data_IF_404836624086
#
_entry.id   IF_404836624086
#
_cell.length_a   1.000
_cell.length_b   1.000
_cell.length_c   1.000
_cell.angle_alpha   90.00
_cell.angle_beta   90.00
_cell.angle_gamma   90.00
#
_symmetry.space_group_name_H-M   'P 1'
#
loop_
_entity.id
_entity.type
_entity.pdbx_description
1 polymer ?
#
# COMPACT_ATOMS: atom_id res chain seq x y z
N UNK A 1 4.06 -20.86 3.68
CA UNK A 1 5.21 -21.32 4.62
C UNK A 1 6.66 -20.56 3.88
N UNK A 2 7.48 -20.51 5.07
CA UNK A 2 9.36 -20.13 4.67
C UNK A 2 9.74 -20.93 4.43
N UNK A 3 10.71 -21.37 3.65
CA UNK A 3 12.04 -22.50 3.83
C UNK A 3 13.06 -21.55 3.31
N UNK A 4 14.01 -21.97 4.52
CA UNK A 4 15.38 -21.24 3.98
C UNK A 4 16.04 -22.62 2.75
N UNK A 5 16.81 -21.98 1.72
CA UNK A 5 17.71 -23.31 1.15
C UNK A 5 19.13 -22.52 1.26
N UNK A 6 19.78 -23.55 2.25
CA UNK A 6 20.90 -22.95 2.82
C UNK A 6 21.29 -21.52 3.43
N UNK A 7 21.97 -21.02 3.37
CA UNK A 7 22.98 -19.93 4.27
C UNK A 7 22.23 -18.54 4.03
N UNK A 8 21.56 -18.73 2.49
CA UNK A 8 22.21 -17.27 1.80
C UNK A 8 20.61 -17.22 1.12
N UNK A 9 19.67 -18.10 0.70
CA UNK A 9 18.36 -18.32 0.10
C UNK A 9 17.29 -18.28 0.88
N UNK A 10 16.36 -17.93 0.77
CA UNK A 10 14.78 -17.89 1.51
C UNK A 10 13.76 -17.39 0.68
N UNK A 11 13.02 -18.24 0.81
CA UNK A 11 11.90 -18.68 0.02
C UNK A 11 10.59 -18.99 0.39
N UNK A 12 9.45 -18.07 0.02
CA UNK A 12 7.95 -18.02 0.80
C UNK A 12 6.87 -18.55 0.14
N UNK A 13 6.08 -19.36 -0.22
CA UNK A 13 5.07 -19.79 -0.43
C UNK A 13 4.01 -19.31 0.22
N UNK A 14 2.86 -18.43 -0.47
CA UNK A 14 1.48 -18.26 0.30
C UNK A 14 0.34 -18.81 -0.92
N UNK A 15 -0.75 -19.19 -0.17
CA UNK A 15 -1.97 -19.83 -0.90
C UNK A 15 -3.02 -19.34 0.07
N UNK A 16 -4.47 -18.58 0.05
CA UNK A 16 -5.27 -18.07 0.39
C UNK A 16 -6.60 -18.46 -0.13
N UNK A 17 -7.70 -18.98 0.19
CA UNK A 17 -8.92 -19.46 -0.35
C UNK A 17 -9.98 -19.05 -0.19
N UNK A 18 -10.94 -17.95 0.12
CA UNK A 18 -11.84 -17.61 0.91
C UNK A 18 -13.07 -17.00 0.41
N UNK A 19 -14.26 -17.09 1.03
CA UNK A 19 -15.20 -16.27 0.72
C UNK A 19 -15.08 -14.97 1.15
N UNK A 20 -15.69 -13.54 0.91
CA UNK A 20 -14.98 -12.24 0.89
C UNK A 20 -17.08 -11.63 0.53
N UNK A 21 -17.12 -10.67 0.78
CA UNK A 21 -18.19 -10.17 1.39
C UNK A 21 -18.10 -8.89 0.45
N UNK A 22 -19.24 -8.93 -0.57
CA UNK A 22 -19.76 -8.27 -1.81
C UNK A 22 -20.97 -7.93 -1.85
N UNK A 23 -20.66 -6.63 -3.18
CA UNK A 23 -22.24 -6.04 -3.97
C UNK A 23 -22.07 -7.07 -4.94
N UNK A 24 -23.14 -7.96 -4.94
CA UNK A 24 -23.16 -9.01 -6.07
C UNK A 24 -24.03 -8.36 -6.94
N UNK A 25 -24.14 -7.82 -8.02
CA UNK A 25 -25.31 -7.14 -9.17
C UNK A 25 -26.07 -8.69 -9.61
N UNK A 26 -27.03 -8.85 -9.11
CA UNK A 26 -27.43 -10.04 -10.05
C UNK A 26 -28.04 -9.24 -10.98
N UNK A 27 -28.46 -9.71 -12.06
CA UNK A 27 -28.61 -9.11 -13.70
C UNK A 27 -30.44 -9.34 -13.70
N UNK A 28 -31.23 -8.88 -12.97
CA UNK A 28 -32.30 -9.06 -13.26
C UNK A 28 -33.34 -8.86 -14.38
N UNK A 29 -32.66 -9.29 -15.53
CA UNK A 29 -33.35 -9.09 -16.72
C UNK A 29 -33.29 -10.65 -16.99
N UNK A 30 -34.62 -10.51 -17.69
CA UNK A 30 -34.82 -11.91 -18.41
C UNK A 30 -34.21 -12.75 -19.35
N UNK A 31 -33.42 -13.40 -19.01
CA UNK A 31 -32.28 -14.14 -20.21
C UNK A 31 -33.09 -15.06 -20.73
N UNK A 32 -32.49 -14.30 -22.28
CA UNK A 32 -32.52 -15.12 -23.46
C UNK A 32 -31.69 -16.11 -23.46
N UNK A 33 -32.14 -17.58 -23.56
CA UNK A 33 -31.43 -18.89 -22.98
C UNK A 33 -30.01 -18.91 -23.60
N UNK A 34 -29.17 -17.95 -24.18
CA UNK A 34 -27.84 -18.52 -24.75
C UNK A 34 -26.83 -17.70 -24.07
N UNK A 35 -27.41 -16.66 -23.29
CA UNK A 35 -26.10 -16.00 -23.21
C UNK A 35 -25.74 -16.32 -21.55
N UNK A 36 -24.54 -17.10 -21.67
CA UNK A 36 -23.61 -17.08 -20.36
C UNK A 36 -23.43 -15.76 -19.57
N UNK A 37 -24.64 -15.20 -19.00
CA UNK A 37 -23.79 -14.18 -18.10
C UNK A 37 -23.28 -14.17 -16.74
N UNK A 38 -22.15 -14.06 -17.06
CA UNK A 38 -21.13 -14.04 -15.76
C UNK A 38 -21.74 -12.89 -14.93
N UNK A 39 -21.85 -13.39 -13.68
CA UNK A 39 -22.35 -12.65 -12.09
C UNK A 39 -20.84 -11.39 -12.23
N UNK A 40 -21.38 -10.24 -11.94
CA UNK A 40 -20.30 -9.11 -11.45
C UNK A 40 -20.70 -8.91 -10.16
N UNK A 41 -19.78 -7.97 -9.30
CA UNK A 41 -19.72 -7.28 -8.54
C UNK A 41 -19.22 -6.36 -8.07
N UNK A 42 -19.64 -4.73 -7.78
CA UNK A 42 -19.21 -3.66 -7.88
C UNK A 42 -18.27 -3.04 -6.83
N UNK A 43 -18.28 -3.64 -5.62
CA UNK A 43 -17.54 -3.45 -4.62
C UNK A 43 -16.81 -4.42 -3.59
N UNK A 44 -16.11 -4.99 -2.51
CA UNK A 44 -15.45 -5.60 -1.76
C UNK A 44 -15.52 -4.70 -0.47
N UNK A 45 -16.52 -5.50 0.27
CA UNK A 45 -16.95 -4.79 1.90
C UNK A 45 -15.99 -5.15 3.00
N UNK A 46 -15.43 -4.49 3.52
CA UNK A 46 -14.47 -4.45 4.89
C UNK A 46 -15.20 -4.77 6.02
N UNK A 47 -16.37 -4.15 6.30
CA UNK A 47 -16.87 -3.93 7.43
C UNK A 47 -17.16 -5.27 8.19
N UNK A 48 -17.31 -6.21 7.67
CA UNK A 48 -17.58 -7.15 8.24
C UNK A 48 -19.21 -7.43 9.64
N UNK A 49 -20.11 -6.53 8.82
CA UNK A 49 -21.37 -6.37 9.38
C UNK A 49 -22.63 -7.20 8.87
N UNK A 50 -22.99 -8.27 9.60
CA UNK A 50 -24.20 -8.73 9.30
C UNK A 50 -25.29 -8.77 10.12
N UNK A 51 -25.79 -7.63 10.08
CA UNK A 51 -26.93 -7.52 11.27
C UNK A 51 -28.44 -7.03 10.12
N UNK A 52 -28.52 -7.20 8.83
CA UNK A 52 -29.22 -6.74 8.59
C UNK A 52 -29.83 -8.04 7.35
N UNK A 53 -30.72 -8.26 6.49
CA UNK A 53 -31.45 -9.38 5.97
C UNK A 53 -30.03 -8.98 4.16
N UNK A 54 -30.06 -7.88 4.34
CA UNK A 54 -29.40 -7.16 2.82
C UNK A 54 -27.70 -7.59 3.59
N UNK A 55 -26.89 -7.32 4.55
CA UNK A 55 -25.85 -7.77 5.00
C UNK A 55 -25.51 -9.12 4.68
N UNK A 56 -26.36 -9.87 5.56
CA UNK A 56 -26.26 -11.20 5.48
C UNK A 56 -26.24 -11.75 3.72
N UNK A 57 -26.66 -11.04 3.13
CA UNK A 57 -27.25 -11.51 1.53
C UNK A 57 -25.48 -11.37 0.79
N UNK A 58 -25.11 -10.38 1.64
CA UNK A 58 -23.37 -9.97 0.95
C UNK A 58 -22.54 -10.97 1.53
N UNK A 59 -22.56 -11.95 2.54
CA UNK A 59 -21.52 -12.44 3.26
C UNK A 59 -20.90 -13.80 2.63
N UNK A 60 -19.59 -13.52 2.21
CA UNK A 60 -19.55 -14.44 1.30
C UNK A 60 -19.73 -14.96 0.16
N UNK A 61 -20.34 -13.55 -0.84
CA UNK A 61 -20.76 -14.05 -1.89
C UNK A 61 -19.74 -13.92 -2.85
N UNK A 62 -18.48 -13.66 -2.99
CA UNK A 62 -17.26 -13.69 -4.31
C UNK A 62 -16.28 -14.71 -3.20
N UNK A 63 -16.12 -16.06 -4.23
CA UNK A 63 -14.55 -16.68 -4.06
C UNK A 63 -13.43 -15.92 -4.22
N UNK A 64 -12.57 -15.70 -3.27
CA UNK A 64 -10.99 -14.87 -3.58
C UNK A 64 -10.00 -16.04 -3.68
N UNK A 65 -9.24 -16.52 -4.68
CA UNK A 65 -7.98 -17.05 -4.45
C UNK A 65 -6.52 -16.31 -4.47
N UNK A 66 -5.83 -16.87 -3.60
CA UNK A 66 -4.30 -15.88 -3.49
C UNK A 66 -3.57 -16.65 -3.53
N UNK A 67 -2.76 -16.86 -4.50
CA UNK A 67 -1.48 -17.27 -5.08
C UNK A 67 -0.22 -16.42 -4.89
N UNK A 68 1.02 -17.10 -4.23
CA UNK A 68 1.95 -16.38 -4.46
C UNK A 68 3.66 -16.43 -3.94
N UNK A 69 4.87 -16.24 -4.20
CA UNK A 69 5.86 -16.58 -3.97
C UNK A 69 6.61 -15.05 -3.87
N UNK A 70 7.50 -15.05 -2.62
CA UNK A 70 8.85 -14.14 -2.77
C UNK A 70 9.61 -15.18 -2.31
N UNK A 71 10.78 -15.24 -3.38
CA UNK A 71 12.47 -15.21 -2.80
C UNK A 71 13.59 -13.99 -2.72
N UNK A 72 14.15 -14.35 -1.66
CA UNK A 72 15.27 -13.89 -0.96
C UNK A 72 16.67 -14.11 -1.29
N UNK A 73 17.53 -13.11 -1.69
CA UNK A 73 18.92 -13.71 -1.53
C UNK A 73 19.86 -12.77 -0.69
N UNK A 74 20.74 -13.43 0.29
CA UNK A 74 20.67 -12.80 1.10
C UNK A 74 22.34 -12.38 1.29
N UNK A 75 23.05 -11.58 1.94
CA UNK A 75 24.71 -11.32 2.24
C UNK A 75 24.41 -10.38 3.52
N UNK A 76 25.60 -10.22 4.36
CA UNK A 76 26.01 -9.51 5.16
C UNK A 76 25.41 -7.92 5.59
N UNK A 77 25.86 -7.69 4.29
CA UNK A 77 25.83 -6.40 3.60
C UNK A 77 24.66 -5.77 2.97
N UNK A 78 24.02 -7.00 2.19
CA UNK A 78 22.46 -6.65 1.30
C UNK A 78 21.94 -7.74 1.11
N UNK A 79 20.61 -7.47 0.55
CA UNK A 79 19.72 -8.79 0.30
C UNK A 79 19.13 -7.74 -0.81
N UNK A 80 18.20 -8.57 -1.14
CA UNK A 80 17.59 -8.42 -2.58
C UNK A 80 16.48 -9.74 -3.31
N UNK A 81 15.10 -9.25 -3.08
CA UNK A 81 14.03 -10.18 -3.16
C UNK A 81 13.13 -10.27 -4.41
N UNK A 82 12.32 -11.13 -4.67
CA UNK A 82 11.36 -11.22 -6.01
C UNK A 82 10.13 -11.72 -5.30
N UNK A 83 9.39 -10.79 -5.71
CA UNK A 83 7.73 -11.76 -5.28
C UNK A 83 6.74 -11.09 -6.67
N UNK A 84 6.09 -12.31 -6.17
CA UNK A 84 4.84 -12.71 -7.37
C UNK A 84 3.48 -13.18 -6.64
N UNK A 85 2.51 -12.77 -6.67
CA UNK A 85 1.30 -12.52 -5.81
C UNK A 85 -0.19 -12.72 -6.99
N UNK A 86 -0.85 -13.15 -7.60
CA UNK A 86 -1.93 -13.53 -8.04
C UNK A 86 -3.22 -13.78 -7.41
N UNK A 87 -4.31 -12.58 -7.58
CA UNK A 87 -5.50 -12.59 -7.29
C UNK A 87 -6.58 -13.24 -8.35
N UNK A 88 -7.31 -13.92 -7.84
CA UNK A 88 -8.52 -14.25 -8.62
C UNK A 88 -9.44 -14.16 -8.33
N UNK A 89 -10.75 -14.45 -8.32
CA UNK A 89 -11.96 -13.85 -8.17
C UNK A 89 -12.54 -14.92 -8.56
N UNK A 90 -14.18 -15.53 -8.26
CA UNK A 90 -14.86 -16.24 -9.37
C UNK A 90 -16.11 -15.40 -9.99
N UNK A 91 -16.21 -14.00 -10.26
CA UNK A 91 -16.86 -13.16 -10.61
C UNK A 91 -15.89 -11.83 -10.82
N UNK A 92 -17.00 -11.32 -11.91
CA UNK A 92 -16.06 -9.92 -12.19
C UNK A 92 -16.04 -8.84 -11.41
N UNK A 93 -15.43 -8.34 -11.64
CA UNK A 93 -15.19 -7.07 -10.68
C UNK A 93 -15.56 -5.98 -11.41
N UNK A 94 -16.86 -5.24 -11.48
CA UNK A 94 -17.66 -4.49 -12.69
C UNK A 94 -17.98 -3.15 -11.76
N UNK A 95 -17.17 -2.04 -12.00
CA UNK A 95 -17.01 -0.83 -10.64
C UNK A 95 -17.69 -0.10 -11.49
N UNK A 96 -19.12 0.79 -11.14
CA UNK A 96 -19.02 1.78 -11.89
C UNK A 96 -18.26 2.87 -11.79
N UNK A 97 -17.39 3.47 -12.63
CA UNK A 97 -15.75 4.21 -12.66
C UNK A 97 -16.51 5.49 -13.06
N UNK A 98 -16.21 6.03 -12.06
CA UNK A 98 -16.03 7.87 -12.44
C UNK A 98 -14.76 8.17 -12.75
N UNK A 99 -14.97 9.65 -12.77
CA UNK A 99 -13.47 10.82 -13.84
C UNK A 99 -12.19 10.27 -12.66
N UNK A 100 -12.61 10.42 -11.64
CA UNK A 100 -11.23 10.24 -10.59
C UNK A 100 -10.90 8.84 -10.35
N UNK A 101 -11.61 7.71 -10.34
CA UNK A 101 -10.93 6.65 -9.84
C UNK A 101 -11.55 5.77 -11.45
N UNK A 102 -11.32 5.93 -12.27
CA UNK A 102 -11.48 5.07 -13.44
C UNK A 102 -10.33 3.99 -14.49
N UNK A 103 -9.03 4.50 -13.19
CA UNK A 103 -7.99 3.56 -13.18
C UNK A 103 -7.92 2.45 -12.44
N UNK A 104 -9.22 2.56 -11.18
CA UNK A 104 -9.13 1.31 -10.54
C UNK A 104 -9.23 -0.31 -10.66
N UNK A 105 -9.08 -1.14 -10.22
CA UNK A 105 -9.10 -2.51 -11.06
C UNK A 105 -10.49 -2.79 -11.26
N UNK A 106 -10.44 -3.38 -12.40
CA UNK A 106 -11.66 -4.09 -13.13
C UNK A 106 -11.75 -5.31 -13.44
N UNK A 107 -12.34 -6.66 -13.52
CA UNK A 107 -11.72 -7.82 -14.10
C UNK A 107 -12.17 -8.75 -13.40
N UNK A 108 -11.50 -9.99 -13.50
CA UNK A 108 -12.08 -11.49 -12.76
C UNK A 108 -10.01 -11.51 -11.77
N UNK A 109 -9.15 -11.01 -12.38
CA UNK A 109 -7.53 -11.13 -11.94
C UNK A 109 -6.90 -10.12 -12.17
N UNK A 110 -5.76 -10.09 -10.77
CA UNK A 110 -4.84 -9.69 -11.01
C UNK A 110 -3.23 -10.04 -10.58
N UNK A 111 -2.27 -9.96 -11.68
CA UNK A 111 -0.95 -10.15 -11.25
C UNK A 111 -0.08 -8.89 -10.52
N UNK A 112 0.54 -9.02 -9.12
CA UNK A 112 1.77 -7.95 -9.02
C UNK A 112 3.25 -8.51 -9.27
N UNK A 113 3.91 -8.52 -9.55
CA UNK A 113 5.44 -8.75 -9.41
C UNK A 113 5.93 -7.51 -8.75
N UNK A 114 7.21 -7.64 -8.00
CA UNK A 114 7.74 -6.70 -6.83
C UNK A 114 9.55 -7.44 -6.78
N UNK A 115 9.96 -6.01 -6.82
CA UNK A 115 11.55 -6.40 -6.55
C UNK A 115 11.97 -5.48 -5.19
N UNK A 116 12.59 -6.00 -4.08
CA UNK A 116 12.90 -5.69 -2.64
C UNK A 116 14.81 -5.63 -3.17
N UNK A 117 14.82 -4.42 -2.15
CA UNK A 117 16.30 -4.56 -1.75
C UNK A 117 16.57 -3.91 -0.44
N UNK A 118 17.42 -4.11 0.02
CA UNK A 118 18.33 -3.60 1.50
C UNK A 118 19.53 -3.59 1.28
N UNK A 119 20.40 -2.47 1.46
CA UNK A 119 22.23 -2.32 1.23
C UNK A 119 22.58 -1.80 2.61
N UNK A 120 23.22 -2.13 3.04
CA UNK A 120 23.43 -1.84 4.44
C UNK A 120 25.45 -1.14 3.56
N UNK A 121 25.87 0.33 3.94
CA UNK A 121 27.07 0.73 3.65
C UNK A 121 27.60 1.63 5.10
N UNK A 122 28.45 1.07 5.69
CA UNK A 122 28.71 1.82 7.64
C UNK A 122 27.67 2.24 7.78
N UNK A 123 27.17 3.38 8.35
CA UNK A 123 26.03 4.07 9.12
C UNK A 123 24.64 4.32 7.99
N UNK A 124 25.12 4.04 6.82
CA UNK A 124 23.79 4.19 5.62
C UNK A 124 23.18 2.90 5.13
N UNK A 125 21.86 2.93 5.70
CA UNK A 125 20.73 2.06 4.84
C UNK A 125 20.01 2.17 3.83
N UNK A 126 20.42 2.24 2.83
CA UNK A 126 19.78 2.22 1.60
C UNK A 126 18.47 0.86 1.18
N UNK A 127 16.93 0.99 1.25
CA UNK A 127 16.22 0.10 0.82
C UNK A 127 15.48 0.55 0.03
N UNK A 128 14.42 -0.30 -0.52
CA UNK A 128 13.62 -0.02 -0.63
C UNK A 128 12.75 -1.37 -2.10
N UNK A 129 11.56 -1.06 -2.59
CA UNK A 129 10.75 -1.47 -3.12
C UNK A 129 10.16 -1.09 -4.56
N UNK A 130 10.03 -1.81 -5.40
CA UNK A 130 9.52 -1.45 -6.78
C UNK A 130 8.28 -2.28 -7.07
N UNK A 131 7.40 -2.22 -7.70
CA UNK A 131 5.74 -3.12 -8.38
C UNK A 131 5.70 -2.90 -9.47
N UNK A 132 5.01 -3.64 -9.49
CA UNK A 132 4.01 -3.43 -11.00
C UNK A 132 2.96 -4.37 -10.83
N UNK A 133 1.55 -3.78 -11.31
CA UNK A 133 0.39 -5.22 -11.73
C UNK A 133 0.76 -4.85 -13.09
N UNK A 134 -0.03 -6.59 -13.63
CA UNK A 134 0.17 -6.90 -14.87
C UNK A 134 -0.77 -5.73 -15.74
N UNK A 135 -1.39 -5.18 -15.46
CA UNK A 135 -2.34 -3.94 -16.65
C UNK A 135 -1.99 -2.34 -15.82
N UNK A 136 -0.61 -2.29 -14.70
CA UNK A 136 -0.69 -0.82 -14.58
C UNK A 136 0.55 -0.39 -14.58
N UNK A 137 0.83 1.02 -14.17
CA UNK A 137 2.61 0.93 -13.78
C UNK A 137 3.33 1.57 -13.00
N UNK A 138 4.28 1.00 -12.85
CA UNK A 138 4.99 0.74 -11.31
C UNK A 138 5.09 1.57 -10.46
N UNK A 139 4.69 1.18 -9.14
CA UNK A 139 4.66 1.77 -8.01
C UNK A 139 6.54 1.45 -7.48
N UNK A 140 6.85 2.71 -7.16
CA UNK A 140 8.58 2.49 -6.37
C UNK A 140 7.93 3.53 -5.14
N UNK A 141 9.40 2.54 -3.85
CA UNK A 141 9.46 3.46 -2.91
C UNK A 141 10.59 3.60 -2.68
N UNK A 142 11.49 4.18 -1.99
CA UNK A 142 12.96 4.09 -2.10
C UNK A 142 13.40 4.74 -0.83
N UNK A 143 13.69 4.38 0.28
CA UNK A 143 14.29 5.00 1.42
C UNK A 143 15.39 4.92 1.73
N UNK A 144 16.25 6.32 2.32
CA UNK A 144 17.36 6.28 3.02
C UNK A 144 17.63 6.72 4.18
N UNK A 145 18.18 5.31 5.07
CA UNK A 145 18.35 5.66 6.56
C UNK A 145 19.57 6.11 6.96
N UNK A 146 19.96 7.03 7.39
CA UNK A 146 21.31 7.31 8.36
C UNK A 146 21.17 7.12 9.68
N UNK A 147 20.95 6.15 10.19
CA UNK A 147 20.79 5.65 11.97
C UNK A 147 21.09 6.78 12.54
N UNK A 148 20.43 7.04 13.06
CA UNK A 148 19.78 8.29 14.08
C UNK A 148 20.12 10.12 13.96
N UNK A 149 19.98 10.23 12.38
CA UNK A 149 19.73 11.74 12.18
C UNK A 149 18.95 12.13 11.06
N UNK A 150 18.96 11.08 10.17
CA UNK A 150 18.07 11.54 9.02
C UNK A 150 17.35 10.43 7.80
N UNK A 151 16.23 10.77 7.60
CA UNK A 151 15.91 9.75 6.83
C UNK A 151 15.13 10.68 5.75
N UNK A 152 15.40 10.24 4.68
CA UNK A 152 14.41 10.09 3.45
C UNK A 152 13.67 8.96 2.73
N UNK A 153 12.51 9.32 1.99
CA UNK A 153 12.05 8.40 1.56
C UNK A 153 10.79 8.88 0.38
N UNK A 154 11.09 8.30 -0.94
CA UNK A 154 10.75 8.73 -2.05
C UNK A 154 9.89 7.70 -2.52
N UNK A 155 8.54 8.08 -2.77
CA UNK A 155 7.14 7.12 -3.35
C UNK A 155 7.18 7.76 -4.90
N UNK A 156 6.72 6.96 -5.76
CA UNK A 156 6.05 7.07 -7.35
C UNK A 156 5.09 5.61 -7.39
N UNK A 157 4.04 6.20 -6.97
CA UNK A 157 2.90 5.31 -7.21
C UNK A 157 2.29 5.65 -8.68
N UNK A 158 1.97 4.95 -9.47
CA UNK A 158 1.36 4.84 -10.71
C UNK A 158 -0.68 5.26 -10.65
N UNK A 159 -0.75 6.16 -11.25
CA UNK A 159 -2.66 5.82 -10.89
C UNK A 159 -3.09 4.85 -11.35
N UNK A 160 -2.61 3.51 -11.53
CA UNK A 160 -3.09 2.48 -12.17
C UNK A 160 -2.15 1.23 -11.45
N UNK A 161 -1.37 1.38 -10.58
CA UNK A 161 -0.67 0.40 -9.91
C UNK A 161 -1.88 0.03 -9.19
N UNK A 162 -1.79 -1.21 -9.42
CA UNK A 162 -3.48 -1.99 -8.40
C UNK A 162 -2.21 -2.71 -7.71
N UNK A 163 -3.25 -3.22 -6.20
CA UNK A 163 -2.45 -4.17 -5.09
C UNK A 163 -3.25 -3.67 -3.80
N UNK A 164 -4.58 -4.51 -3.96
CA UNK A 164 -5.46 -4.16 -2.83
C UNK A 164 -5.26 -4.76 -1.59
N UNK A 165 -4.15 -5.49 -1.55
CA UNK A 165 -3.04 -5.79 -0.11
C UNK A 165 -1.65 -5.55 0.58
N UNK A 166 -1.55 -4.42 -0.85
CA UNK A 166 -0.40 -3.25 -0.27
C UNK A 166 -0.62 -1.91 0.76
N UNK A 167 -0.02 -2.36 1.98
CA UNK A 167 -0.04 -1.73 2.66
C UNK A 167 1.16 -0.40 2.63
N UNK A 168 1.85 0.92 2.01
CA UNK A 168 2.20 1.39 2.16
C UNK A 168 3.00 2.81 2.46
N UNK A 169 4.12 3.22 2.70
CA UNK A 169 4.18 4.85 3.39
C UNK A 169 3.15 5.65 2.24
N UNK A 170 2.16 5.94 2.28
CA UNK A 170 1.66 6.70 1.48
C UNK A 170 0.64 8.18 2.16
N UNK A 171 0.46 9.20 1.80
CA UNK A 171 -0.95 9.81 2.24
C UNK A 171 -2.21 9.63 2.10
N UNK A 172 -2.65 8.96 0.87
CA UNK A 172 -3.88 8.13 0.61
C UNK A 172 -3.93 6.78 1.37
N UNK A 173 -5.43 6.52 1.69
CA UNK A 173 -5.41 4.82 2.22
C UNK A 173 -4.82 4.30 1.23
N UNK A 174 -4.39 4.49 -0.10
CA UNK A 174 -4.25 3.11 -1.22
C UNK A 174 -2.81 3.89 -1.86
N UNK A 175 -1.41 2.81 -1.98
CA UNK A 175 -0.93 3.11 -3.10
C UNK A 175 -0.91 3.36 -4.29
N UNK A 176 -1.58 4.39 -4.75
CA UNK A 176 -1.66 4.08 -6.29
C UNK A 176 -2.12 6.32 -6.17
N UNK A 177 -1.53 6.49 -7.42
CA UNK A 177 -1.63 8.25 -7.95
C UNK A 177 -1.20 9.01 -7.06
N UNK A 178 -0.33 8.72 -6.54
CA UNK A 178 1.06 9.37 -5.61
C UNK A 178 2.19 9.38 -5.51
N UNK A 179 3.12 10.71 -5.95
CA UNK A 179 4.36 10.66 -5.58
C UNK A 179 4.40 11.53 -4.02
N UNK A 180 5.55 11.53 -3.79
CA UNK A 180 5.98 12.17 -2.13
C UNK A 180 7.53 12.27 -1.97
N UNK A 181 8.16 12.73 -1.13
CA UNK A 181 9.23 12.59 -0.95
C UNK A 181 9.10 13.57 0.64
N UNK A 182 9.14 12.18 1.91
CA UNK A 182 9.07 12.31 3.15
C UNK A 182 10.90 12.66 3.63
N UNK A 183 11.18 13.29 4.37
CA UNK A 183 12.69 13.63 4.90
C UNK A 183 12.09 13.98 6.65
N UNK A 184 12.41 13.09 7.47
CA UNK A 184 12.59 13.09 8.67
C UNK A 184 14.15 13.68 9.15
N UNK A 185 14.13 13.73 10.24
CA UNK A 185 15.42 14.56 11.03
C UNK A 185 14.99 14.06 12.60
N UNK A 186 16.47 13.69 13.52
CA UNK A 186 16.50 13.44 14.55
C UNK A 186 17.67 14.06 15.19
N UNK A 187 17.89 15.00 16.08
CA UNK A 187 19.18 15.59 16.48
C UNK A 187 18.80 14.96 18.13
N UNK A 188 19.68 14.93 19.09
CA UNK A 188 19.93 14.49 20.15
C UNK A 188 21.13 15.72 20.80
N UNK A 189 20.59 16.81 20.90
CA UNK A 189 22.37 17.68 21.07
C UNK A 189 23.35 17.07 22.65
N UNK A 190 22.42 16.30 23.49
CA UNK A 190 22.80 16.09 24.84
C UNK A 190 21.74 14.71 25.43
N UNK A 191 21.84 13.90 26.07
CA UNK A 191 21.25 13.08 26.38
C UNK A 191 19.61 13.53 27.12
N UNK A 192 19.35 14.46 27.56
CA UNK A 192 18.45 15.11 27.91
C UNK A 192 17.22 15.73 27.06
N UNK A 193 18.11 16.52 25.54
CA UNK A 193 17.16 16.92 24.77
C UNK A 193 17.45 16.19 23.30
N UNK A 194 16.08 16.03 23.07
CA UNK A 194 15.68 15.19 21.94
C UNK A 194 14.91 16.19 20.69
N UNK A 195 15.23 16.27 19.46
CA UNK A 195 14.79 17.25 18.25
C UNK A 195 14.10 16.40 17.52
N UNK A 196 12.81 16.20 17.01
CA UNK A 196 12.54 16.08 15.75
C UNK A 196 11.70 16.31 14.82
N UNK A 197 11.89 16.24 13.71
CA UNK A 197 11.09 17.06 12.68
C UNK A 197 11.03 16.04 11.81
N UNK A 198 9.87 16.40 10.73
CA UNK A 198 9.66 16.11 9.43
C UNK A 198 8.86 17.03 8.78
N UNK A 199 9.18 16.58 7.22
CA UNK A 199 8.97 17.19 5.95
C UNK A 199 8.54 16.11 5.37
N UNK A 200 6.90 15.76 5.21
CA UNK A 200 6.74 15.17 3.92
C UNK A 200 5.53 16.05 2.75
N UNK A 201 5.58 15.99 1.20
CA UNK A 201 5.55 16.93 0.20
C UNK A 201 4.83 16.00 -0.85
N UNK A 202 4.29 15.55 -0.66
CA UNK A 202 3.15 15.24 -2.23
C UNK A 202 2.33 15.50 -2.70
N UNK A 203 1.85 14.93 -3.92
CA UNK A 203 1.18 15.40 -4.98
C UNK A 203 0.36 14.20 -5.55
N UNK A 204 -0.87 14.34 -6.21
CA UNK A 204 -1.40 13.69 -7.18
C UNK A 204 -1.66 13.65 -8.25
N UNK A 205 -0.88 13.15 -9.15
CA UNK A 205 -0.87 13.30 -10.44
C UNK A 205 -2.01 13.54 -11.68
N UNK A 206 -3.24 12.89 -10.76
CA UNK A 206 -4.45 12.19 -11.96
C UNK A 206 -5.57 12.91 -10.42
N UNK A 207 -6.49 13.46 -10.95
CA UNK A 207 -7.90 13.58 -10.13
C UNK A 207 -7.97 12.92 -8.77
N UNK A 208 -9.03 13.39 -7.73
CA UNK A 208 -8.89 12.62 -6.43
C UNK A 208 -10.22 12.77 -5.99
N UNK A 209 -11.46 11.85 -5.73
CA UNK A 209 -12.53 12.45 -4.75
C UNK A 209 -13.00 13.99 -4.67
N UNK A 210 -13.90 14.67 -4.82
CA UNK A 210 -14.26 15.49 -4.85
C UNK A 210 -13.34 17.00 -5.33
N UNK A 211 -12.34 16.68 -5.74
CA UNK A 211 -11.10 17.28 -6.67
C UNK A 211 -10.78 17.59 -7.89
N UNK A 212 -10.88 18.61 -8.91
CA UNK A 212 -11.15 18.72 -10.10
C UNK A 212 -10.04 18.85 -10.94
N UNK A 213 -9.10 18.94 -10.18
CA UNK A 213 -7.69 18.90 -11.06
C UNK A 213 -6.37 18.03 -10.36
N UNK A 214 -5.53 18.08 -11.06
CA UNK A 214 -4.05 17.32 -10.28
C UNK A 214 -3.91 18.00 -8.65
N UNK A 215 -3.56 17.52 -7.42
CA UNK A 215 -3.49 18.47 -6.60
C UNK A 215 -2.12 18.39 -5.63
N UNK A 216 -1.85 18.10 -4.85
CA UNK A 216 -0.19 18.52 -3.98
C UNK A 216 -0.76 19.50 -2.58
N UNK A 217 -0.02 18.83 -1.85
CA UNK A 217 0.44 19.04 -0.24
C UNK A 217 1.42 19.11 0.46
N UNK A 218 1.85 19.32 1.73
CA UNK A 218 2.67 18.70 2.45
C UNK A 218 2.06 18.79 3.98
N UNK A 219 2.97 17.81 4.57
CA UNK A 219 2.83 17.83 6.26
C UNK A 219 4.00 18.16 6.96
N UNK A 220 4.18 19.24 7.45
CA UNK A 220 5.67 19.79 8.36
C UNK A 220 5.47 19.45 10.01
N UNK A 221 6.16 19.22 10.44
CA UNK A 221 6.06 18.65 11.60
C UNK A 221 7.64 18.34 12.50
N UNK A 222 7.04 19.51 13.95
CA UNK A 222 8.45 19.18 14.54
C UNK A 222 8.11 19.04 16.26
N UNK A 223 8.90 18.73 16.87
CA UNK A 223 8.80 18.64 17.77
C UNK A 223 10.52 18.38 18.70
N UNK A 224 10.40 19.55 19.75
CA UNK A 224 11.42 19.51 20.82
C UNK A 224 11.00 18.69 22.28
N UNK A 225 11.90 17.80 22.98
CA UNK A 225 11.52 17.20 24.05
C UNK A 225 12.39 17.23 24.82
N UNK A 226 11.92 17.67 26.20
CA UNK A 226 13.34 17.84 27.23
C UNK A 226 12.92 16.81 28.25
N UNK A 227 13.95 15.89 28.64
CA UNK A 227 14.23 14.72 29.79
C UNK A 227 15.08 14.92 30.34
N UNK A 228 14.74 15.48 31.96
CA UNK A 228 15.50 16.08 32.85
C UNK A 228 16.30 14.54 33.36
N UNK A 229 15.19 13.69 33.83
CA UNK A 229 15.68 12.35 34.61
C UNK A 229 14.34 11.19 33.51
N UNK A 230 14.43 9.89 33.96
CA UNK A 230 13.81 8.77 33.42
C UNK A 230 12.73 8.93 33.55
N UNK A 231 11.56 9.72 34.46
CA UNK A 231 10.27 9.47 34.77
C UNK A 231 9.48 11.28 34.30
N UNK A 232 10.40 11.74 34.45
CA UNK A 232 10.12 13.20 32.98
C UNK A 232 10.44 13.72 31.58
N UNK A 233 8.65 14.06 31.21
CA UNK A 233 9.36 14.35 30.06
C UNK A 233 8.55 15.76 29.69
N UNK A 234 8.82 16.61 28.96
CA UNK A 234 8.53 17.40 28.91
C UNK A 234 8.82 17.94 27.43
N UNK A 235 7.78 18.33 26.50
CA UNK A 235 7.83 18.75 25.11
C UNK A 235 6.86 19.87 24.72
N UNK A 236 7.34 20.00 23.60
CA UNK A 236 6.54 21.21 22.78
C UNK A 236 6.54 20.43 21.22
N UNK A 237 5.35 20.53 20.60
CA UNK A 237 4.96 20.66 19.31
C UNK A 237 4.44 21.20 18.40
N UNK A 238 4.70 21.53 17.39
CA UNK A 238 3.81 21.84 15.92
C UNK A 238 3.47 21.35 14.57
N UNK A 239 2.55 21.16 14.38
CA UNK A 239 2.17 20.41 13.25
C UNK A 239 1.68 21.44 12.05
N UNK A 240 2.02 21.46 11.15
CA UNK A 240 1.23 22.08 10.05
C UNK A 240 0.94 21.51 8.62
N UNK A 241 -0.37 21.75 8.43
CA UNK A 241 -0.50 20.74 7.29
C UNK A 241 -1.30 21.24 6.37
N UNK A 242 -1.29 21.24 4.78
CA UNK A 242 -1.94 21.82 3.79
C UNK A 242 -2.11 20.84 2.66
N UNK A 243 -3.53 20.65 2.28
CA UNK A 243 -3.98 19.98 1.18
C UNK A 243 -4.59 20.74 -0.01
N UNK A 244 -4.42 20.68 -0.82
CA UNK A 244 -5.62 21.20 -2.48
C UNK A 244 -6.71 20.28 -2.80
#
# INVERSE_FOLDING_TARGET
>A
TTVRMGKRLEGTAFFSHKGIDANVTDSDVPLDENIDQEAAFSSLLEDGYHRTYQEVSRKDAVQETILGGHLRYKRPRWSVGGTVAHVAYNHTLDRNLSVYNRFELEGQENTTMGVDWNVMYRNLTWFGEGARSANGTPGVLVALDKRLSLSMLYRDFGRDYQNAYSRVFAEGSNPWNERGLYTGLEIRPTRAWSINAFMDQFRFPWLRYLTNAPSSGYDVFGQVSWKPDKKTEVYVRARHQAHE
#
